data_IF_437641468725
#
_entry.id   IF_437641468725
#
_cell.length_a   1.000
_cell.length_b   1.000
_cell.length_c   1.000
_cell.angle_alpha   90.00
_cell.angle_beta   90.00
_cell.angle_gamma   90.00
#
_symmetry.space_group_name_H-M   'P 1'
#
loop_
_entity.id
_entity.type
_entity.pdbx_description
1 polymer ?
#
# COMPACT_ATOMS: atom_id res chain seq x y z
N UNK A 1 -15.84 5.45 -10.76
CA UNK A 1 -14.85 5.17 -9.27
C UNK A 1 -14.80 4.49 -9.17
N UNK A 2 -13.67 3.65 -9.30
CA UNK A 2 -13.16 2.23 -9.44
C UNK A 2 -12.33 2.35 -7.61
N UNK A 3 -12.72 1.53 -6.78
CA UNK A 3 -11.57 1.20 -5.82
C UNK A 3 -11.16 0.06 -5.94
N UNK A 4 -9.80 0.35 -5.79
CA UNK A 4 -9.24 -1.11 -5.72
C UNK A 4 -8.35 -0.54 -4.75
N UNK A 5 -8.18 -2.23 -3.98
CA UNK A 5 -7.26 -2.39 -2.82
C UNK A 5 -5.94 -3.53 -3.36
N UNK A 6 -5.27 -3.04 -3.09
CA UNK A 6 -3.66 -4.19 -3.28
C UNK A 6 -3.39 -4.69 -1.82
N UNK A 7 -3.21 -6.01 -1.81
CA UNK A 7 -3.38 -6.45 -1.03
C UNK A 7 -1.65 -7.40 -0.76
N UNK A 8 -0.84 -6.97 -0.07
CA UNK A 8 0.77 -7.12 -0.21
C UNK A 8 1.07 -8.15 0.97
N UNK A 9 1.62 -9.26 0.69
CA UNK A 9 1.95 -10.20 1.28
C UNK A 9 3.46 -10.12 2.28
N UNK A 10 3.50 -8.89 1.74
CA UNK A 10 5.39 -8.87 2.69
C UNK A 10 5.27 -7.20 2.64
N UNK A 11 6.30 -7.03 2.70
CA UNK A 11 6.63 -5.50 3.82
C UNK A 11 6.28 -4.32 1.99
N UNK A 12 5.31 -3.24 2.58
CA UNK A 12 5.33 -2.47 1.32
C UNK A 12 6.49 -1.70 0.80
N UNK A 13 6.94 -1.24 -0.30
CA UNK A 13 7.79 -0.52 -0.54
C UNK A 13 7.94 0.37 -1.64
N UNK A 14 8.99 1.16 -2.08
CA UNK A 14 8.65 1.87 -3.27
C UNK A 14 8.42 1.55 -4.46
N UNK A 15 8.79 -0.05 -4.69
CA UNK A 15 8.05 -0.89 -5.94
C UNK A 15 6.74 -1.03 -5.85
N UNK A 16 5.92 -1.25 -4.65
CA UNK A 16 4.71 -1.92 -4.78
C UNK A 16 3.92 -0.42 -4.19
N UNK A 17 4.48 0.30 -4.07
CA UNK A 17 3.69 1.70 -4.22
C UNK A 17 3.66 2.50 -5.73
N UNK A 18 4.67 2.02 -6.49
CA UNK A 18 4.84 2.48 -7.73
C UNK A 18 3.90 1.94 -8.81
N UNK A 19 3.82 0.48 -8.13
CA UNK A 19 2.85 -0.68 -9.10
C UNK A 19 1.38 -0.30 -8.88
N UNK A 20 1.10 -0.13 -7.46
CA UNK A 20 -0.20 0.59 -7.27
C UNK A 20 -0.89 1.57 -7.73
N UNK A 21 -0.07 2.68 -7.58
CA UNK A 21 -0.31 4.36 -8.47
C UNK A 21 -0.20 3.89 -10.11
N UNK A 22 0.14 2.79 -10.57
CA UNK A 22 0.20 2.63 -12.06
C UNK A 22 -1.04 1.90 -12.33
N UNK A 23 -1.30 0.68 -11.71
CA UNK A 23 -2.98 0.57 -11.37
C UNK A 23 -4.42 1.40 -10.76
N UNK A 24 -3.88 2.54 -10.56
CA UNK A 24 -4.95 3.65 -9.98
C UNK A 24 -5.31 3.04 -8.73
N UNK A 25 -4.67 2.07 -7.80
CA UNK A 25 -5.37 1.58 -6.62
C UNK A 25 -5.42 2.60 -5.78
N UNK A 26 -6.00 2.81 -4.94
CA UNK A 26 -6.85 3.69 -3.85
C UNK A 26 -6.15 3.37 -1.98
N UNK A 27 -5.42 2.00 -2.28
CA UNK A 27 -5.24 1.56 -1.10
C UNK A 27 -4.18 0.04 -1.40
N UNK A 28 -3.14 0.21 -0.28
CA UNK A 28 -1.98 -1.00 -0.23
C UNK A 28 -2.53 -1.47 1.41
N UNK A 29 -2.75 -2.94 1.56
CA UNK A 29 -2.44 -3.47 2.78
C UNK A 29 -1.44 -4.38 2.50
N UNK A 30 0.09 -3.86 4.18
CA UNK A 30 1.06 -5.09 3.21
C UNK A 30 0.86 -5.77 4.79
N UNK A 31 2.36 -5.87 4.98
CA UNK A 31 2.70 -6.86 6.59
C UNK A 31 3.20 -5.44 7.37
N UNK A 32 4.17 -5.03 6.59
CA UNK A 32 4.65 -3.52 7.60
C UNK A 32 5.21 -2.70 6.16
N UNK A 33 5.33 -1.57 6.91
CA UNK A 33 5.46 -0.48 5.58
C UNK A 33 6.94 0.04 5.92
N UNK A 34 7.61 -0.02 4.55
CA UNK A 34 8.48 0.65 4.50
C UNK A 34 9.17 1.95 4.97
N UNK A 35 10.25 2.34 5.52
CA UNK A 35 10.26 4.02 6.00
C UNK A 35 10.39 4.44 4.46
N UNK A 36 10.78 3.88 3.48
CA UNK A 36 10.47 4.57 2.15
C UNK A 36 9.47 4.94 1.74
N UNK A 37 8.39 4.19 1.78
CA UNK A 37 7.06 3.98 1.44
C UNK A 37 6.37 5.05 1.43
N UNK A 38 6.04 5.96 0.53
CA UNK A 38 5.52 6.83 0.67
C UNK A 38 4.59 7.39 -0.55
N UNK A 39 3.22 7.80 -0.13
CA UNK A 39 2.85 8.36 -1.88
C UNK A 39 1.38 9.24 -1.07
N UNK A 40 1.37 10.24 -2.13
CA UNK A 40 -0.29 10.80 -1.63
C UNK A 40 -1.14 10.77 -2.55
N UNK A 41 -1.36 9.85 -3.66
CA UNK A 41 -2.48 9.34 -3.81
C UNK A 41 -2.71 8.18 -3.44
N UNK A 42 -1.87 7.37 -3.06
CA UNK A 42 -2.56 5.78 -2.35
C UNK A 42 -2.58 5.44 -0.89
N UNK A 43 -3.42 4.96 -0.48
CA UNK A 43 -3.29 4.88 0.85
C UNK A 43 -2.59 3.63 1.58
N UNK A 44 -1.67 3.67 2.30
CA UNK A 44 -0.75 2.93 3.10
C UNK A 44 -0.97 2.12 4.05
N UNK A 45 -1.85 0.92 4.20
CA UNK A 45 -2.20 0.61 5.78
C UNK A 45 -1.28 -0.70 5.67
N UNK A 46 -0.72 -1.15 6.86
CA UNK A 46 -0.41 -2.29 7.01
C UNK A 46 -0.64 -3.23 8.05
N UNK A 47 -0.70 -4.52 8.44
CA UNK A 47 -1.05 -5.38 9.18
C UNK A 47 -1.03 -4.75 10.47
N UNK A 48 -0.10 -4.41 10.85
CA UNK A 48 0.16 -3.82 12.38
C UNK A 48 -0.11 -2.82 12.26
N UNK A 49 -1.14 -2.09 12.02
CA UNK A 49 -1.94 -1.04 12.41
C UNK A 49 -3.48 -1.23 12.33
N UNK A 50 -3.73 -2.16 11.52
CA UNK A 50 -5.26 -2.92 11.88
C UNK A 50 -4.75 -3.67 12.69
N UNK A 51 -4.13 -4.11 13.28
CA UNK A 51 -4.44 -5.13 14.75
C UNK A 51 -4.81 -4.63 15.55
N UNK A 52 -4.09 -3.33 15.83
CA UNK A 52 -4.07 -3.02 17.24
C UNK A 52 -5.03 -3.27 18.31
#
# INVERSE_FOLDING_TARGET
DNVYAVLCDSEINEEIVNLAEDMDAAYIVGRTLSGTANSSDVHLLSEEQLRN
#
